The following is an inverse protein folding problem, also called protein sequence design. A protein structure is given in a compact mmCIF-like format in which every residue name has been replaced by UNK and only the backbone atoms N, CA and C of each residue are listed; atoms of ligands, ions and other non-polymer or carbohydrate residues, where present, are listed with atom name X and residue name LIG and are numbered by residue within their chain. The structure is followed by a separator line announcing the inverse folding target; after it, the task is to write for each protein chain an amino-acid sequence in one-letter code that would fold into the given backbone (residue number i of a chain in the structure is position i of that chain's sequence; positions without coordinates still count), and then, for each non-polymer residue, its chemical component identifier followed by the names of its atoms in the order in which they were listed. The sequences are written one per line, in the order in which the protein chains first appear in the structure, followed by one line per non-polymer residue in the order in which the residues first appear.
data_IF_800600589975
#
_entry.id   IF_800600589975
#
_cell.length_a   1.000
_cell.length_b   1.000
_cell.length_c   1.000
_cell.angle_alpha   90.00
_cell.angle_beta   90.00
_cell.angle_gamma   90.00
#
_symmetry.space_group_name_H-M   'P 1'
#
loop_
_entity.id
_entity.type
_entity.pdbx_description
1 polymer ?
#
# COMPACT_ATOMS: atom_id res chain seq x y z
N UNK A 1 -6.62 32.74 12.71
CA UNK A 1 -6.92 31.79 11.55
C UNK A 1 -9.00 32.38 10.78
N UNK A 2 -8.77 33.37 10.39
CA UNK A 2 -10.32 34.23 10.46
C UNK A 2 -10.08 34.21 8.54
N UNK A 3 -9.14 33.85 7.53
CA UNK A 3 -8.76 34.48 6.52
C UNK A 3 -9.69 33.37 5.47
N UNK A 4 -9.53 32.22 6.18
CA UNK A 4 -10.10 31.17 4.57
C UNK A 4 -11.41 31.26 4.46
N UNK A 5 -12.56 31.44 5.48
CA UNK A 5 -13.98 31.96 5.19
C UNK A 5 -14.75 32.74 4.23
N UNK A 6 -13.57 33.80 4.15
CA UNK A 6 -14.36 35.37 3.50
C UNK A 6 -13.66 35.08 1.90
N UNK A 7 -12.96 33.77 1.43
CA UNK A 7 -13.23 34.01 0.04
C UNK A 7 -13.99 33.28 -0.36
N UNK A 8 -14.86 31.85 0.10
CA UNK A 8 -15.86 31.13 -0.50
C UNK A 8 -16.94 32.00 -0.38
N UNK A 9 -17.19 33.43 0.01
CA UNK A 9 -18.19 34.40 -0.59
C UNK A 9 -18.14 35.29 -1.58
N UNK A 10 -17.16 35.46 -2.03
CA UNK A 10 -16.52 36.33 -3.26
C UNK A 10 -16.07 35.55 -4.63
N UNK A 11 -16.49 34.13 -4.39
CA UNK A 11 -16.65 33.85 -5.67
C UNK A 11 -18.07 33.73 -6.78
N UNK A 12 -19.29 34.57 -6.42
CA UNK A 12 -20.35 34.56 -6.95
C UNK A 12 -20.97 36.18 -6.98
N UNK A 13 -20.31 37.03 -6.88
CA UNK A 13 -20.76 38.41 -6.64
C UNK A 13 -19.17 39.24 -7.65
N UNK A 14 -19.69 39.43 -8.76
CA UNK A 14 -19.19 40.44 -9.97
C UNK A 14 -18.17 39.70 -11.09
N UNK A 15 -19.17 39.22 -12.42
CA UNK A 15 -19.22 39.88 -13.58
C UNK A 15 -19.91 40.80 -14.04
N UNK A 16 -19.55 41.84 -14.04
CA UNK A 16 -20.12 43.01 -15.30
C UNK A 16 -21.68 43.56 -15.19
N UNK A 17 -22.11 43.99 -14.41
CA UNK A 17 -22.70 45.28 -14.67
C UNK A 17 -22.99 46.25 -15.85
N UNK A 18 -24.24 46.32 -16.12
CA UNK A 18 -25.15 47.58 -17.45
C UNK A 18 -26.05 47.60 -17.21
N UNK A 19 -26.33 48.73 -15.76
CA UNK A 19 -26.95 49.97 -16.21
C UNK A 19 -28.68 49.75 -15.79
N UNK A 20 -29.52 49.71 -14.75
CA UNK A 20 -29.22 51.43 -13.63
C UNK A 20 -30.72 50.99 -12.86
N UNK A 21 -30.26 52.02 -11.39
CA UNK A 21 -30.87 52.76 -10.83
C UNK A 21 -31.73 52.25 -9.37
N UNK A 22 -31.01 53.07 -8.11
CA UNK A 22 -31.48 52.59 -6.93
C UNK A 22 -32.84 52.65 -6.25
N UNK A 23 -33.22 52.49 -5.76
CA UNK A 23 -34.26 52.78 -4.83
C UNK A 23 -34.72 53.93 -3.94
N UNK A 24 -36.29 54.55 -4.35
CA UNK A 24 -36.66 55.75 -4.06
C UNK A 24 -37.93 55.31 -3.40
N UNK A 25 -37.86 55.44 -2.30
CA UNK A 25 -39.41 55.16 -1.03
C UNK A 25 -39.67 56.93 -1.76
N UNK A 26 -41.07 57.17 -1.75
CA UNK A 26 -41.63 58.72 -2.37
C UNK A 26 -43.37 58.08 -1.49
N UNK A 27 -43.61 58.42 -0.34
CA UNK A 27 -45.16 58.50 0.60
C UNK A 27 -45.90 59.26 -0.42
N UNK A 28 -47.47 58.81 -0.19
CA UNK A 28 -48.64 59.44 -0.13
C UNK A 28 -49.91 59.89 -0.86
N UNK A 29 -50.46 59.03 -1.10
CA UNK A 29 -52.20 59.66 -1.24
C UNK A 29 -52.04 59.73 -2.60
N UNK A 30 -53.31 59.46 -3.31
CA UNK A 30 -54.65 59.57 -3.49
C UNK A 30 -55.59 58.47 -3.98
N UNK A 31 -56.41 58.11 -3.17
CA UNK A 31 -57.74 57.42 -3.01
C UNK A 31 -58.55 58.08 -4.52
N UNK A 32 -58.90 57.39 -5.71
CA UNK A 32 -60.40 57.67 -6.28
C UNK A 32 -61.25 56.58 -6.38
N UNK A 33 -62.11 56.16 -5.14
CA UNK A 33 -63.43 56.30 -5.32
C UNK A 33 -63.71 55.22 -6.36
N UNK A 34 -63.90 54.19 -6.08
CA UNK A 34 -64.97 53.31 -7.06
C UNK A 34 -65.53 53.48 -8.26
N UNK A 35 -64.95 53.41 -10.00
CA UNK A 35 -65.91 52.94 -10.85
C UNK A 35 -66.05 51.85 -11.01
N UNK A 36 -66.45 51.04 -10.69
CA UNK A 36 -67.71 49.74 -11.46
C UNK A 36 -67.82 50.22 -12.97
N UNK A 37 -66.59 50.25 -13.88
CA UNK A 37 -67.30 49.18 -14.99
C UNK A 37 -67.00 48.02 -15.67
N UNK A 38 -67.77 47.20 -15.96
CA UNK A 38 -68.27 46.19 -16.53
C UNK A 38 -67.47 46.27 -17.87
N UNK A 39 -66.53 45.42 -17.48
CA UNK A 39 -65.96 44.38 -18.79
C UNK A 39 -65.85 43.40 -18.62
N UNK A 40 -66.64 42.10 -18.81
CA UNK A 40 -66.91 40.85 -18.32
C UNK A 40 -65.75 39.90 -19.04
N UNK A 41 -64.46 39.94 -18.92
CA UNK A 41 -64.39 38.70 -18.65
C UNK A 41 -64.16 37.86 -17.29
N UNK A 42 -64.98 36.86 -17.49
CA UNK A 42 -65.32 35.96 -16.25
C UNK A 42 -64.04 35.47 -15.22
N UNK A 43 -64.16 36.09 -14.22
CA UNK A 43 -63.14 35.51 -12.94
C UNK A 43 -63.06 34.07 -12.85
N UNK A 44 -62.43 33.55 -13.65
CA UNK A 44 -62.20 32.21 -14.21
C UNK A 44 -61.97 31.10 -12.57
N UNK A 45 -61.48 31.88 -11.22
CA UNK A 45 -61.02 31.36 -9.99
C UNK A 45 -61.61 32.56 -9.15
N UNK A 46 -62.44 31.96 -8.01
CA UNK A 46 -62.19 32.96 -6.54
C UNK A 46 -61.09 33.05 -6.07
N UNK A 47 -60.71 33.42 -4.98
CA UNK A 47 -59.79 33.69 -4.00
C UNK A 47 -59.17 32.48 -3.12
N UNK A 48 -60.63 32.07 -2.66
CA UNK A 48 -61.17 30.15 -1.97
C UNK A 48 -60.09 28.93 -3.08
N UNK A 49 -60.15 29.46 -3.90
CA UNK A 49 -60.19 28.61 -5.05
C UNK A 49 -58.93 28.64 -5.76
N UNK A 50 -58.14 29.77 -5.85
CA UNK A 50 -56.57 29.89 -5.66
C UNK A 50 -55.69 29.53 -4.32
N UNK A 51 -56.36 29.91 -3.25
CA UNK A 51 -56.24 29.47 -1.89
C UNK A 51 -55.87 27.63 -2.07
N UNK A 52 -57.11 26.77 -2.04
CA UNK A 52 -56.70 25.69 -2.62
C UNK A 52 -55.66 25.18 -2.87
N UNK A 53 -55.56 25.65 -4.19
CA UNK A 53 -54.56 25.23 -4.84
C UNK A 53 -52.99 25.35 -4.71
N UNK A 54 -52.90 26.28 -4.13
CA UNK A 54 -51.72 26.74 -3.90
C UNK A 54 -51.28 25.89 -1.92
N UNK A 55 -52.59 25.80 -1.10
CA UNK A 55 -52.01 25.16 -0.19
C UNK A 55 -51.90 23.22 -0.40
N UNK A 56 -52.70 22.62 -1.79
CA UNK A 56 -51.88 21.78 -2.27
C UNK A 56 -50.87 21.51 -2.83
N UNK A 57 -50.36 22.68 -3.61
CA UNK A 57 -49.05 22.84 -4.30
C UNK A 57 -48.00 22.35 -3.07
N UNK A 58 -48.30 23.64 -2.30
CA UNK A 58 -47.48 23.42 -0.83
C UNK A 58 -47.05 22.18 -0.27
N UNK A 59 -48.52 21.55 -0.09
CA UNK A 59 -47.64 20.23 0.64
C UNK A 59 -46.74 19.11 -0.06
N UNK A 60 -47.84 19.46 -1.85
CA UNK A 60 -46.62 18.39 -2.59
C UNK A 60 -45.41 18.77 -2.58
N UNK A 61 -45.18 20.16 -2.55
CA UNK A 61 -44.16 20.49 -2.73
C UNK A 61 -43.07 20.21 -1.42
N UNK A 62 -43.60 20.05 0.02
CA UNK A 62 -43.04 20.01 1.06
C UNK A 62 -42.84 18.77 1.53
N UNK A 63 -43.76 17.61 1.10
CA UNK A 63 -43.61 16.12 0.98
C UNK A 63 -42.36 15.99 0.39
N UNK A 64 -42.24 16.47 -1.65
CA UNK A 64 -41.30 16.14 -2.46
C UNK A 64 -39.37 17.04 -1.96
N UNK A 65 -39.84 18.15 -0.78
CA UNK A 65 -38.97 18.57 -0.01
C UNK A 65 -37.95 18.09 0.95
N UNK A 66 -39.22 17.30 1.76
CA UNK A 66 -38.65 16.28 2.51
C UNK A 66 -38.06 14.63 2.62
N UNK A 67 -38.82 14.33 1.09
CA UNK A 67 -38.33 13.23 0.30
C UNK A 67 -36.95 13.60 0.15
N UNK A 68 -36.64 14.41 -0.76
CA UNK A 68 -35.02 14.75 -0.94
C UNK A 68 -34.48 14.84 -0.26
N UNK A 69 -34.71 15.96 0.87
CA UNK A 69 -33.97 15.60 2.16
C UNK A 69 -33.41 14.26 2.32
N UNK A 70 -34.19 13.52 2.73
CA UNK A 70 -33.99 11.97 3.17
C UNK A 70 -33.52 11.42 2.43
N UNK A 71 -33.43 11.58 0.74
CA UNK A 71 -32.64 10.54 0.17
C UNK A 71 -31.15 11.03 0.13
N UNK A 72 -30.93 12.71 -0.06
CA UNK A 72 -29.24 12.99 0.57
C UNK A 72 -29.09 12.49 1.71
N UNK A 73 -29.42 12.45 2.61
CA UNK A 73 -29.02 11.83 4.01
C UNK A 73 -28.29 10.80 3.73
N UNK A 74 -29.57 10.01 3.67
CA UNK A 74 -29.49 8.20 2.94
C UNK A 74 -27.76 8.28 1.85
N UNK A 75 -28.06 9.00 0.87
CA UNK A 75 -27.22 9.07 0.28
C UNK A 75 -25.79 9.12 0.74
N UNK A 76 -25.84 10.49 1.29
CA UNK A 76 -24.54 11.01 2.50
C UNK A 76 -23.52 9.87 3.47
N UNK A 77 -24.65 9.43 3.97
CA UNK A 77 -24.48 8.02 4.82
C UNK A 77 -24.11 6.84 4.54
N UNK A 78 -24.46 6.74 3.23
CA UNK A 78 -24.15 5.18 2.54
C UNK A 78 -22.62 5.71 1.93
N UNK A 79 -22.61 6.93 1.17
CA UNK A 79 -20.93 7.36 0.95
C UNK A 79 -20.58 7.25 2.07
N UNK A 80 -20.58 7.85 3.26
CA UNK A 80 -19.51 7.98 4.64
C UNK A 80 -19.53 6.92 5.14
N UNK A 81 -20.14 5.99 5.09
CA UNK A 81 -20.23 4.24 5.34
C UNK A 81 -19.45 3.95 4.86
N UNK A 82 -19.47 4.02 3.28
CA UNK A 82 -18.35 2.99 2.56
C UNK A 82 -16.89 3.71 2.48
N UNK A 83 -17.01 4.87 3.15
CA UNK A 83 -15.34 5.63 2.83
C UNK A 83 -14.54 4.95 4.50
N UNK A 84 -15.73 5.07 4.84
CA UNK A 84 -15.29 4.40 6.73
C UNK A 84 -15.16 2.79 6.53
N UNK A 85 -15.82 1.80 6.24
CA UNK A 85 -15.24 0.90 6.03
C UNK A 85 -14.26 0.75 5.06
N UNK A 86 -14.19 1.21 3.79
CA UNK A 86 -12.52 1.29 3.05
C UNK A 86 -11.45 1.64 4.01
N UNK A 87 -11.45 2.71 5.04
CA UNK A 87 -10.13 3.41 5.62
C UNK A 87 -10.11 1.76 6.68
N UNK A 88 -10.92 1.06 7.05
CA UNK A 88 -11.03 0.06 7.71
C UNK A 88 -10.19 -0.80 7.49
N UNK A 89 -11.19 -1.33 6.12
CA UNK A 89 -10.54 -2.42 5.76
C UNK A 89 -8.70 -2.55 5.27
N UNK A 90 -8.52 -1.03 4.85
CA UNK A 90 -6.72 -1.05 4.80
C UNK A 90 -6.48 -0.91 5.82
N UNK A 91 -6.52 -0.54 6.67
CA UNK A 91 -5.70 -0.57 8.08
C UNK A 91 -5.59 -2.16 8.71
N UNK A 92 -6.72 -2.73 8.88
CA UNK A 92 -7.08 -4.38 8.74
C UNK A 92 -6.04 -5.01 8.10
N UNK A 93 -6.08 -4.91 6.58
CA UNK A 93 -5.32 -5.59 5.72
C UNK A 93 -3.98 -4.99 5.95
N UNK A 94 -3.47 -3.59 6.27
CA UNK A 94 -2.00 -3.08 6.26
C UNK A 94 -1.85 -4.04 7.72
N UNK A 95 -2.50 -4.34 8.68
CA UNK A 95 -2.15 -4.74 10.34
C UNK A 95 -1.96 -6.30 9.76
N UNK A 96 -2.72 -6.85 8.94
CA UNK A 96 -2.93 -8.35 8.83
C UNK A 96 -1.41 -8.61 8.06
N UNK A 97 -1.35 -7.73 6.99
CA UNK A 97 0.22 -8.00 6.45
C UNK A 97 1.67 -8.03 7.57
N UNK A 98 1.37 -6.82 8.12
CA UNK A 98 2.44 -6.61 9.38
C UNK A 98 2.72 -7.84 10.20
N UNK A 99 1.65 -8.57 10.57
CA UNK A 99 1.56 -9.49 11.26
C UNK A 99 1.88 -10.94 10.98
N UNK A 100 1.43 -10.88 9.43
CA UNK A 100 2.04 -12.24 8.63
C UNK A 100 3.49 -12.03 8.92
N UNK A 101 4.45 -11.10 7.74
CA UNK A 101 5.21 -10.48 7.89
C UNK A 101 6.12 -10.70 9.57
N UNK A 102 5.51 -10.58 10.36
CA UNK A 102 6.39 -11.23 11.32
C UNK A 102 5.92 -12.33 12.18
N UNK A 103 5.01 -12.78 11.86
CA UNK A 103 4.74 -14.56 11.99
C UNK A 103 5.92 -15.22 11.19
N UNK A 104 6.40 -14.80 9.57
CA UNK A 104 7.26 -15.06 8.77
C UNK A 104 9.18 -15.27 9.55
N UNK A 105 8.92 -13.95 9.83
CA UNK A 105 10.50 -13.44 10.75
C UNK A 105 10.61 -14.15 12.27
N UNK A 106 9.60 -14.55 12.50
CA UNK A 106 9.33 -15.66 13.72
C UNK A 106 9.47 -16.89 13.33
N UNK A 107 9.17 -17.64 12.58
CA UNK A 107 9.60 -18.63 12.30
C UNK A 107 10.95 -19.01 11.29
N UNK A 108 11.12 -17.88 10.58
CA UNK A 108 12.44 -18.00 9.63
C UNK A 108 13.00 -18.11 10.93
N UNK A 109 13.24 -17.06 11.98
CA UNK A 109 14.62 -17.43 13.17
C UNK A 109 14.67 -18.82 14.29
N UNK A 110 13.15 -19.45 14.24
CA UNK A 110 13.32 -20.53 14.78
C UNK A 110 13.76 -22.00 14.23
N UNK A 111 13.40 -21.75 12.53
CA UNK A 111 13.87 -22.44 11.54
C UNK A 111 15.66 -22.21 11.58
N UNK A 112 15.79 -21.12 11.86
CA UNK A 112 17.51 -20.42 11.63
C UNK A 112 17.99 -21.22 12.29
N UNK A 113 17.72 -21.04 13.97
CA UNK A 113 17.71 -21.50 15.18
C UNK A 113 18.29 -23.14 15.29
N UNK A 114 17.35 -23.87 14.98
CA UNK A 114 17.45 -25.15 15.11
C UNK A 114 18.42 -25.49 13.73
N UNK A 115 18.56 -25.10 12.28
CA UNK A 115 18.97 -25.00 11.87
C UNK A 115 20.79 -24.71 11.85
N UNK A 116 20.97 -23.86 12.91
CA UNK A 116 22.37 -23.59 13.33
C UNK A 116 22.85 -24.67 14.05
N UNK A 117 22.09 -25.42 15.23
CA UNK A 117 22.47 -26.49 15.69
C UNK A 117 22.80 -28.06 14.84
N UNK A 118 22.13 -28.35 13.99
CA UNK A 118 22.05 -29.61 12.87
C UNK A 118 23.24 -28.97 11.79
N UNK A 119 23.81 -27.99 11.34
CA UNK A 119 25.10 -27.99 11.13
C UNK A 119 26.52 -27.65 11.82
N UNK A 120 26.38 -27.33 13.22
CA UNK A 120 26.73 -27.18 14.24
C UNK A 120 27.08 -28.90 14.73
N UNK A 121 26.28 -29.59 14.52
CA UNK A 121 26.48 -30.95 14.42
C UNK A 121 27.28 -32.01 13.61
N UNK A 122 26.80 -31.18 12.29
CA UNK A 122 27.56 -31.78 10.88
C UNK A 122 29.03 -31.39 11.03
N UNK A 123 29.64 -30.60 11.87
CA UNK A 123 31.37 -29.66 11.91
C UNK A 123 30.74 -28.79 10.75
N UNK A 124 29.78 -27.87 10.42
CA UNK A 124 29.64 -26.97 9.19
C UNK A 124 29.29 -25.58 10.33
N UNK A 125 30.35 -24.57 9.93
CA UNK A 125 30.17 -23.42 11.05
C UNK A 125 29.19 -22.60 9.94
N UNK A 126 27.55 -22.34 10.93
CA UNK A 126 26.62 -21.99 11.27
C UNK A 126 26.53 -20.46 10.69
N UNK A 127 27.18 -20.38 9.96
CA UNK A 127 27.65 -17.90 9.39
C UNK A 127 26.17 -17.88 9.15
N UNK A 128 26.15 -16.80 9.00
CA UNK A 128 24.59 -16.16 9.02
C UNK A 128 24.25 -16.42 6.71
N UNK A 129 25.08 -16.30 5.93
CA UNK A 129 24.94 -16.72 4.87
C UNK A 129 24.96 -18.40 4.40
N UNK A 130 25.07 -19.04 5.30
CA UNK A 130 24.85 -20.57 5.06
C UNK A 130 23.38 -20.99 5.85
N UNK A 131 23.19 -20.00 6.81
CA UNK A 131 21.83 -20.11 6.91
C UNK A 131 20.62 -19.53 6.05
N UNK A 132 21.09 -18.74 5.86
CA UNK A 132 20.00 -17.86 4.57
C UNK A 132 20.05 -18.71 3.59
N UNK A 133 20.91 -19.73 3.17
CA UNK A 133 20.98 -20.62 2.01
C UNK A 133 19.78 -21.63 2.14
N UNK A 134 20.15 -21.97 3.84
CA UNK A 134 19.56 -23.45 3.87
C UNK A 134 18.41 -23.26 4.64
N UNK A 135 17.78 -22.59 5.28
CA UNK A 135 16.98 -22.12 6.50
C UNK A 135 15.40 -21.71 4.68
N UNK A 136 14.65 -22.92 4.63
CA UNK A 136 13.36 -22.78 4.27
C UNK A 136 12.22 -22.52 4.31
N UNK A 137 11.08 -23.14 3.47
CA UNK A 137 9.51 -22.63 4.29
C UNK A 137 8.97 -23.44 5.39
N UNK A 138 10.01 -25.08 5.60
CA UNK A 138 9.47 -25.60 6.56
C UNK A 138 10.85 -26.30 7.36
N UNK A 139 10.79 -27.25 8.45
CA UNK A 139 11.53 -27.58 9.09
C UNK A 139 11.94 -28.38 7.76
N UNK A 140 11.53 -29.67 7.21
CA UNK A 140 12.10 -30.64 6.48
C UNK A 140 12.43 -30.29 5.38
N UNK A 141 12.28 -29.17 4.45
CA UNK A 141 12.80 -28.27 3.44
C UNK A 141 14.52 -27.69 3.75
N UNK A 142 14.10 -27.35 5.34
CA UNK A 142 15.54 -26.80 5.72
C UNK A 142 16.77 -28.12 6.30
N UNK A 143 15.99 -29.57 6.45
CA UNK A 143 16.74 -30.62 6.56
C UNK A 143 17.47 -30.37 5.32
N UNK A 144 16.35 -30.93 4.28
CA UNK A 144 17.09 -31.34 2.88
C UNK A 144 18.19 -30.43 2.17
N UNK A 145 17.58 -29.30 2.37
CA UNK A 145 18.72 -28.54 2.34
C UNK A 145 20.30 -28.42 2.98
N UNK A 146 20.49 -28.66 4.32
CA UNK A 146 21.55 -28.65 5.11
C UNK A 146 22.34 -30.34 4.97
N UNK A 147 21.24 -31.53 4.20
CA UNK A 147 21.58 -32.79 3.87
C UNK A 147 22.14 -32.23 2.33
N UNK A 148 21.59 -31.32 1.61
CA UNK A 148 22.44 -31.45 0.25
C UNK A 148 23.75 -30.91 0.11
N UNK A 149 23.61 -29.23 1.37
CA UNK A 149 24.93 -28.70 1.59
C UNK A 149 25.77 -29.53 1.88
N UNK A 150 26.11 -30.31 3.22
CA UNK A 150 26.68 -30.87 3.51
C UNK A 150 27.16 -32.45 2.81
N UNK A 151 26.73 -32.94 1.79
CA UNK A 151 27.15 -33.98 0.49
C UNK A 151 28.11 -33.45 -0.24
N UNK A 152 27.32 -31.76 -0.50
CA UNK A 152 28.31 -31.22 -1.45
C UNK A 152 29.65 -31.09 -1.07
N UNK A 153 29.49 -30.33 0.13
CA UNK A 153 31.01 -29.80 1.19
C UNK A 153 32.14 -31.26 1.14
N UNK A 154 31.28 -32.53 1.41
CA UNK A 154 32.17 -33.62 1.77
C UNK A 154 32.62 -34.23 0.21
N UNK A 155 31.96 -33.94 -0.93
CA UNK A 155 32.24 -34.12 -2.23
C UNK A 155 33.52 -33.62 -2.82
N UNK A 156 33.29 -31.89 -2.50
CA UNK A 156 34.26 -30.90 -2.48
C UNK A 156 35.80 -31.66 -1.62
N UNK A 157 35.64 -31.98 -0.71
CA UNK A 157 36.77 -32.41 0.47
C UNK A 157 37.28 -33.47 -0.02
N UNK A 158 36.39 -34.43 -0.28
CA UNK A 158 37.37 -36.03 -1.07
C UNK A 158 38.25 -35.24 -2.07
N UNK A 159 37.43 -34.76 -3.18
CA UNK A 159 38.20 -34.31 -4.70
C UNK A 159 39.74 -33.26 -4.00
N UNK A 160 39.10 -32.55 -2.81
CA UNK A 160 40.27 -31.69 -2.98
C UNK A 160 42.18 -32.73 -2.04
N UNK A 161 41.36 -33.34 -1.24
CA UNK A 161 42.24 -34.48 -0.71
C UNK A 161 42.53 -34.92 -1.78
N UNK A 162 42.30 -35.24 -2.74
CA UNK A 162 42.36 -36.42 -3.20
C UNK A 162 43.33 -35.31 -4.57
N UNK A 163 43.08 -34.39 -4.79
CA UNK A 163 44.15 -33.43 -5.66
C UNK A 163 45.40 -32.88 -4.74
N UNK A 164 45.69 -32.90 -3.33
CA UNK A 164 46.26 -32.70 -2.42
C UNK A 164 47.76 -33.85 -2.34
N UNK A 165 46.70 -35.11 -2.09
CA UNK A 165 47.56 -36.29 -2.33
C UNK A 165 47.73 -36.76 -3.72
N UNK A 166 47.66 -36.42 -4.83
CA UNK A 166 47.80 -36.74 -5.82
C UNK A 166 49.26 -35.33 -6.37
N UNK A 167 48.88 -34.41 -5.61
CA UNK A 167 49.69 -33.33 -6.16
C UNK A 167 51.18 -33.65 -6.07
N UNK A 168 52.00 -33.16 -7.38
CA UNK A 168 53.10 -33.48 -7.67
C UNK A 168 53.94 -32.68 -6.99
N UNK A 169 55.01 -32.88 -6.60
CA UNK A 169 55.63 -32.48 -6.32
C UNK A 169 57.01 -31.44 -6.64
N UNK A 170 56.70 -30.04 -6.61
CA UNK A 170 57.38 -29.16 -7.73
C UNK A 170 58.88 -29.87 -8.16
N UNK A 171 59.13 -30.00 -9.61
CA UNK A 171 60.31 -30.28 -10.43
C UNK A 171 61.36 -29.90 -10.40
N UNK A 172 61.26 -28.40 -9.55
CA UNK A 172 62.13 -27.05 -9.60
C UNK A 172 62.82 -26.89 -8.41
N UNK A 173 63.91 -27.58 -8.05
CA UNK A 173 65.01 -27.22 -8.01
C UNK A 173 66.20 -27.90 -8.41
N UNK A 174 66.16 -27.41 -9.78
CA UNK A 174 67.30 -27.31 -10.59
C UNK A 174 68.27 -27.08 -9.73
N UNK A 175 69.39 -27.43 -8.85
CA UNK A 175 70.45 -26.92 -8.80
C UNK A 175 71.25 -27.53 -10.18
N UNK A 176 71.28 -25.93 -10.85
CA UNK A 176 72.02 -25.50 -12.05
C UNK A 176 73.67 -25.94 -11.83
N UNK A 177 73.92 -27.40 -11.35
CA UNK A 177 75.27 -27.63 -11.55
C UNK A 177 75.47 -29.24 -11.21
N UNK A 178 76.06 -30.02 -12.45
CA UNK A 178 76.28 -31.23 -12.45
C UNK A 178 77.26 -31.85 -11.43
N UNK A 179 76.84 -32.57 -10.04
CA UNK A 179 77.23 -32.99 -9.14
C UNK A 179 76.79 -34.48 -9.56
N UNK A 180 77.47 -35.20 -9.51
CA UNK A 180 77.39 -36.84 -9.51
C UNK A 180 76.61 -37.16 -8.57
N UNK A 181 75.98 -37.63 -8.23
CA UNK A 181 75.11 -38.24 -7.04
C UNK A 181 76.55 -39.17 -6.35
N UNK A 182 76.46 -38.80 -4.79
CA UNK A 182 77.60 -39.58 -4.05
C UNK A 182 77.98 -41.30 -4.62
N UNK A 183 76.71 -41.83 -5.12
CA UNK A 183 76.72 -42.89 -5.47
C UNK A 183 77.62 -43.56 -7.10
N UNK A 184 77.20 -42.16 -7.80
CA UNK A 184 78.33 -42.43 -9.15
C UNK A 184 79.71 -41.87 -9.02
N UNK A 185 79.98 -40.85 -7.73
CA UNK A 185 81.49 -40.57 -8.08
C UNK A 185 82.18 -41.99 -7.40
N UNK A 186 81.21 -42.97 -6.44
CA UNK A 186 82.17 -43.80 -5.71
C UNK A 186 82.43 -45.16 -6.63
N UNK A 187 81.50 -45.00 -7.65
CA UNK A 187 81.43 -46.18 -8.96
C UNK A 187 82.65 -45.54 -9.70
N UNK A 188 82.80 -44.15 -10.23
CA UNK A 188 83.65 -43.84 -10.83
C UNK A 188 85.12 -43.62 -10.21
N UNK A 189 85.52 -43.84 -9.03
CA UNK A 189 86.67 -44.23 -8.18
C UNK A 189 86.89 -45.53 -8.26
N UNK A 190 86.51 -46.78 -8.94
CA UNK A 190 86.87 -48.17 -8.77
C UNK A 190 86.67 -48.34 -10.94
N UNK A 191 86.32 -47.76 -11.65
CA UNK A 191 86.74 -47.60 -12.93
C UNK A 191 88.57 -47.22 -13.31
#
# INVERSE_FOLDING_TARGET
MKSRMFRMLQLFAEETVDHTAEPDAVKDSVNPENTSDDSGEEKKYTDNDVDAIVNKRFAKWKTEQEQAVKRAKEEAEKLAKMNAEQKQNYEIEKLQKENEKLKQEAAKVELSRSATGILAEKGIEATQDVLDFVVGNDADDTNAKIDKLVKIVESQLKKAEIARATGTTPKTMTNSGSQLSEFEKRLAKYK
#
